data_IF_202522241608
#
_entry.id   IF_202522241608
#
_cell.length_a   1.000
_cell.length_b   1.000
_cell.length_c   1.000
_cell.angle_alpha   90.00
_cell.angle_beta   90.00
_cell.angle_gamma   90.00
#
_symmetry.space_group_name_H-M   'P 1'
#
loop_
_entity.id
_entity.type
_entity.pdbx_description
1 polymer ?
#
# COMPACT_ATOMS: atom_id res chain seq x y z
N UNK A 1 -9.33 15.76 -5.93
CA UNK A 1 -7.82 15.59 -5.41
C UNK A 1 -8.21 15.17 -3.78
N UNK A 2 -7.62 14.66 -2.56
CA UNK A 2 -7.13 14.70 -1.12
C UNK A 2 -6.16 15.74 -0.83
N UNK A 3 -5.99 16.36 -0.28
CA UNK A 3 -5.11 16.61 0.11
C UNK A 3 -5.39 17.15 2.15
N UNK A 4 -4.17 16.60 2.52
CA UNK A 4 -3.44 16.79 3.62
C UNK A 4 -2.39 17.71 4.58
N UNK A 5 -2.73 18.79 5.03
CA UNK A 5 -1.93 19.91 5.00
C UNK A 5 -1.50 20.16 6.39
N UNK A 6 0.02 19.75 6.77
CA UNK A 6 0.37 20.12 8.06
C UNK A 6 -0.20 19.68 9.26
N UNK A 7 -1.33 18.57 9.17
CA UNK A 7 -1.77 17.60 10.15
C UNK A 7 -0.26 17.27 11.28
N UNK A 8 -0.90 17.90 12.39
CA UNK A 8 -0.55 16.88 13.60
C UNK A 8 -1.54 16.34 13.86
N UNK A 9 -1.44 15.42 15.11
CA UNK A 9 -2.87 14.91 16.31
C UNK A 9 -2.26 14.40 17.15
N UNK A 10 -2.27 14.37 18.42
CA UNK A 10 -1.90 14.72 19.70
C UNK A 10 -2.76 13.68 20.75
N UNK A 11 -2.20 12.56 21.15
CA UNK A 11 -3.55 12.08 22.32
C UNK A 11 -2.56 12.48 23.34
N UNK A 12 -3.12 13.35 24.04
CA UNK A 12 -2.56 14.27 25.60
C UNK A 12 -1.17 14.53 25.18
N UNK A 13 0.33 14.21 25.67
CA UNK A 13 2.04 14.33 25.43
C UNK A 13 2.35 13.86 24.15
N UNK A 14 1.55 12.98 23.65
CA UNK A 14 1.89 11.82 22.81
C UNK A 14 1.33 12.19 21.49
N UNK A 15 2.23 12.38 20.35
CA UNK A 15 2.01 12.84 19.48
C UNK A 15 2.05 11.91 18.36
N UNK A 16 1.11 11.27 18.06
CA UNK A 16 0.90 10.26 16.77
C UNK A 16 0.74 10.31 15.66
N UNK A 17 0.50 11.87 14.75
CA UNK A 17 1.24 12.22 13.41
C UNK A 17 1.82 13.77 13.94
N UNK A 18 2.63 14.59 12.92
CA UNK A 18 3.85 15.02 13.75
C UNK A 18 3.89 15.44 12.04
N UNK A 19 3.34 17.00 11.73
CA UNK A 19 3.10 18.00 10.48
C UNK A 19 3.30 17.19 9.43
N UNK A 20 2.23 16.75 9.31
CA UNK A 20 2.24 15.22 8.10
C UNK A 20 1.21 16.15 6.46
N UNK A 21 2.00 16.25 5.18
CA UNK A 21 1.43 16.92 4.19
C UNK A 21 1.69 15.82 3.32
N UNK A 22 0.93 15.99 2.32
CA UNK A 22 0.65 15.31 1.32
C UNK A 22 -0.56 15.25 -0.12
N UNK A 23 -0.56 15.61 -0.87
CA UNK A 23 -1.84 15.31 -1.90
C UNK A 23 -1.65 14.03 -2.91
N UNK A 24 -3.32 13.63 -3.32
CA UNK A 24 -3.57 12.19 -4.11
C UNK A 24 -4.42 13.07 -5.11
N UNK A 25 -3.66 12.83 -6.42
CA UNK A 25 -4.85 13.13 -7.55
C UNK A 25 -5.79 12.60 -7.57
N UNK A 26 -7.02 12.87 -8.53
CA UNK A 26 -8.39 11.95 -8.13
C UNK A 26 -7.49 10.87 -9.43
N UNK A 27 -8.19 9.61 -8.96
CA UNK A 27 -8.14 8.33 -9.45
C UNK A 27 -6.67 8.36 -9.36
N UNK A 28 -5.59 8.70 -8.33
CA UNK A 28 -5.03 8.43 -8.50
C UNK A 28 -4.90 6.73 -7.18
N UNK A 29 -3.88 5.85 -7.29
CA UNK A 29 -3.83 5.05 -5.86
C UNK A 29 -2.41 5.27 -6.13
N UNK A 30 -2.36 5.81 -3.96
CA UNK A 30 -1.36 6.14 -3.12
C UNK A 30 -1.48 5.62 -2.10
N UNK A 31 0.15 5.28 -1.84
CA UNK A 31 0.76 4.39 -0.57
C UNK A 31 0.76 4.96 0.61
N UNK A 32 0.63 4.60 1.75
CA UNK A 32 0.98 5.14 2.72
C UNK A 32 1.46 3.73 3.82
N UNK A 33 3.07 4.07 3.73
CA UNK A 33 3.73 2.98 4.15
C UNK A 33 4.21 3.12 6.18
N UNK A 34 4.38 2.33 6.48
CA UNK A 34 5.27 2.32 7.77
C UNK A 34 5.28 1.24 8.77
N UNK A 35 5.69 0.96 9.93
CA UNK A 35 5.53 0.09 10.71
C UNK A 35 4.40 0.03 11.27
N UNK A 36 4.36 -0.90 12.04
CA UNK A 36 2.98 -0.71 13.36
C UNK A 36 3.40 0.11 14.47
N UNK A 37 2.25 1.11 14.84
CA UNK A 37 2.65 2.13 15.35
C UNK A 37 2.78 3.69 14.66
N UNK A 38 3.41 3.61 13.15
CA UNK A 38 4.07 4.54 12.82
C UNK A 38 2.93 5.95 12.42
N UNK A 39 1.62 5.65 12.84
CA UNK A 39 0.69 6.51 12.54
C UNK A 39 -0.60 6.60 11.59
N UNK A 40 -0.45 5.21 10.81
CA UNK A 40 -1.39 4.89 9.29
C UNK A 40 -2.61 5.21 10.01
N UNK A 41 -3.06 4.50 10.78
CA UNK A 41 -4.46 4.26 10.84
C UNK A 41 -4.69 5.44 12.01
N UNK A 42 -4.49 6.20 12.13
CA UNK A 42 -4.40 7.59 12.92
C UNK A 42 -4.80 8.66 11.91
N UNK A 43 -3.79 8.83 10.90
CA UNK A 43 -3.79 9.45 9.32
C UNK A 43 -5.27 9.27 9.08
N UNK A 44 -5.38 7.54 8.62
CA UNK A 44 -6.61 7.49 7.89
C UNK A 44 -7.98 7.95 8.81
N UNK A 45 -7.80 7.56 10.17
CA UNK A 45 -8.80 7.81 11.22
C UNK A 45 -9.25 10.04 10.82
N UNK A 46 -7.69 10.51 10.56
CA UNK A 46 -8.31 11.73 10.77
C UNK A 46 -8.58 11.78 8.80
N UNK A 47 -8.62 11.35 8.22
CA UNK A 47 -9.08 11.53 6.62
C UNK A 47 -10.17 11.31 6.08
N UNK A 48 -10.45 9.89 7.23
CA UNK A 48 -11.99 10.15 7.50
C UNK A 48 -13.22 11.02 7.89
N UNK A 49 -12.35 11.85 8.78
CA UNK A 49 -13.23 12.89 9.68
C UNK A 49 -13.93 12.26 11.33
N UNK A 50 -12.83 11.28 11.62
CA UNK A 50 -13.30 10.61 12.97
C UNK A 50 -12.45 10.98 13.85
N UNK A 51 -11.25 12.03 13.48
CA UNK A 51 -10.46 12.30 14.42
C UNK A 51 -10.45 13.80 13.58
N UNK A 52 -10.25 14.57 15.18
CA UNK A 52 -9.71 15.66 14.58
C UNK A 52 -8.37 16.44 14.36
N UNK A 53 -7.50 16.84 13.85
CA UNK A 53 -5.99 17.31 14.08
C UNK A 53 -6.21 18.15 14.85
N UNK A 54 -5.05 18.29 15.87
CA UNK A 54 -4.18 19.15 16.80
C UNK A 54 -3.97 20.37 16.15
N UNK A 55 -3.46 20.62 14.93
CA UNK A 55 -2.95 21.53 13.71
C UNK A 55 -3.43 20.85 12.24
N UNK A 56 -3.27 21.70 11.28
CA UNK A 56 -3.21 21.44 9.80
C UNK A 56 -4.49 20.98 9.39
N UNK A 57 -4.86 20.29 8.44
CA UNK A 57 -6.55 20.65 8.05
C UNK A 57 -6.29 19.12 6.72
N UNK A 58 -7.94 18.61 6.65
CA UNK A 58 -7.91 17.58 5.85
C UNK A 58 -8.87 18.00 4.79
N UNK A 59 -8.74 17.88 3.52
CA UNK A 59 -9.81 18.58 2.49
C UNK A 59 -9.84 17.50 1.23
N UNK A 60 -11.09 17.08 0.97
CA UNK A 60 -11.46 16.09 0.31
C UNK A 60 -12.46 17.19 -1.55
N UNK A 61 -11.90 17.13 -2.25
CA UNK A 61 -12.56 17.43 -3.24
C UNK A 61 -12.58 19.06 -3.20
N UNK A 62 -11.72 20.09 -2.00
CA UNK A 62 -11.52 21.40 -1.83
C UNK A 62 -12.79 21.31 -0.61
N UNK A 63 -13.49 20.59 0.17
CA UNK A 63 -14.18 20.54 1.11
C UNK A 63 -13.62 20.32 2.72
N UNK A 64 -13.54 20.40 3.53
CA UNK A 64 -13.14 20.16 5.13
C UNK A 64 -13.73 18.57 4.89
N UNK A 65 -12.91 17.55 5.38
CA UNK A 65 -13.56 16.48 5.78
C UNK A 65 -14.23 16.31 6.53
N UNK A 66 -15.35 16.37 7.11
CA UNK A 66 -16.83 16.34 8.16
C UNK A 66 -17.65 15.23 7.66
N UNK A 67 -18.61 14.92 8.49
CA UNK A 67 -19.61 13.89 8.45
C UNK A 67 -20.20 14.15 7.47
N UNK A 68 -20.41 14.94 6.63
CA UNK A 68 -21.48 15.25 5.33
C UNK A 68 -20.53 14.48 4.51
N UNK A 69 -18.84 14.80 4.04
CA UNK A 69 -18.25 14.19 2.83
C UNK A 69 -18.30 12.70 3.48
N UNK A 70 -18.13 11.95 4.15
CA UNK A 70 -18.31 10.11 4.09
C UNK A 70 -19.26 9.43 3.61
N UNK A 71 -20.09 10.14 3.01
CA UNK A 71 -21.14 9.29 2.30
C UNK A 71 -20.19 9.01 0.44
N UNK A 72 -19.35 9.85 0.06
CA UNK A 72 -18.85 10.00 -0.61
C UNK A 72 -17.15 8.78 -0.20
N UNK A 73 -16.74 8.48 0.89
CA UNK A 73 -15.72 7.67 1.16
C UNK A 73 -16.04 5.94 1.57
N UNK A 74 -15.52 5.52 1.09
CA UNK A 74 -15.25 3.72 1.32
C UNK A 74 -13.99 3.45 2.48
N UNK A 75 -14.60 2.48 3.62
CA UNK A 75 -13.24 2.84 4.50
C UNK A 75 -13.17 1.49 4.60
N UNK A 76 -12.07 0.83 4.64
CA UNK A 76 -11.78 -0.89 5.23
C UNK A 76 -10.94 -0.76 6.07
N UNK A 77 -11.24 -0.64 7.58
CA UNK A 77 -10.72 -0.61 8.58
C UNK A 77 -9.75 -2.03 8.74
N UNK A 78 -8.66 -1.70 9.20
CA UNK A 78 -7.34 -2.97 9.57
C UNK A 78 -7.84 -3.85 11.04
N UNK A 79 -8.47 -3.48 11.83
CA UNK A 79 -9.25 -4.80 12.46
C UNK A 79 -10.36 -4.89 12.28
N UNK A 80 -10.85 -6.30 12.34
CA UNK A 80 -11.97 -6.73 12.37
C UNK A 80 -12.97 -6.82 13.12
N UNK A 81 -13.60 -5.42 13.30
CA UNK A 81 -14.42 -4.52 13.92
C UNK A 81 -15.62 -5.01 13.39
N UNK A 82 -15.89 -5.88 12.36
CA UNK A 82 -17.24 -6.12 11.70
C UNK A 82 -18.29 -6.40 12.71
N UNK A 83 -19.94 -5.66 12.41
CA UNK A 83 -20.69 -6.66 13.37
C UNK A 83 -20.95 -8.12 13.56
N UNK A 84 -19.90 -8.87 14.52
CA UNK A 84 -19.70 -10.12 14.14
C UNK A 84 -21.51 -10.85 14.34
N UNK A 85 -22.36 -10.59 15.09
CA UNK A 85 -23.23 -11.31 15.09
C UNK A 85 -24.57 -10.86 14.32
N UNK A 86 -24.18 -9.89 13.55
CA UNK A 86 -24.71 -9.48 12.25
C UNK A 86 -24.78 -10.72 10.75
N UNK A 87 -25.92 -10.86 9.93
CA UNK A 87 -25.85 -11.70 8.74
C UNK A 87 -25.06 -10.59 7.79
N UNK A 88 -23.88 -10.99 6.68
CA UNK A 88 -23.67 -10.32 5.83
C UNK A 88 -24.36 -9.28 4.96
N UNK A 89 -25.57 -9.99 4.93
CA UNK A 89 -26.84 -8.97 4.47
C UNK A 89 -27.19 -8.17 5.37
N UNK A 90 -27.45 -7.94 6.19
CA UNK A 90 -27.78 -7.26 7.66
C UNK A 90 -26.67 -6.09 7.39
N UNK A 91 -25.23 -6.23 7.77
CA UNK A 91 -24.26 -5.99 8.08
C UNK A 91 -23.95 -4.95 6.59
N UNK A 92 -24.09 -5.00 5.05
CA UNK A 92 -24.56 -4.79 3.85
C UNK A 92 -25.59 -3.54 4.08
N UNK A 93 -26.87 -3.96 4.40
CA UNK A 93 -27.65 -3.09 4.55
C UNK A 93 -27.19 -1.61 5.45
N UNK A 94 -26.64 -2.53 6.54
CA UNK A 94 -26.66 -1.34 8.03
C UNK A 94 -25.48 -0.30 7.20
N UNK A 95 -24.75 -0.61 6.49
CA UNK A 95 -23.55 0.17 6.00
C UNK A 95 -23.99 1.48 5.11
N UNK A 96 -24.91 0.09 4.35
CA UNK A 96 -24.89 1.17 3.03
C UNK A 96 -26.63 2.33 3.44
N UNK A 97 -26.92 1.78 4.05
CA UNK A 97 -28.18 2.92 4.80
C UNK A 97 -27.55 3.60 5.42
N UNK A 98 -26.62 3.90 5.98
CA UNK A 98 -25.79 4.66 6.91
C UNK A 98 -25.35 5.63 6.03
N UNK A 99 -25.25 5.48 4.66
CA UNK A 99 -24.54 6.30 3.74
C UNK A 99 -25.64 6.53 2.40
N UNK A 100 -26.73 6.51 3.23
CA UNK A 100 -27.87 7.41 2.26
C UNK A 100 -28.79 6.46 1.10
N UNK A 101 -27.94 4.86 0.85
CA UNK A 101 -27.75 4.16 -0.47
C UNK A 101 -29.26 3.24 -0.21
N UNK A 102 -30.39 3.26 -1.26
CA UNK A 102 -31.56 2.46 -1.19
C UNK A 102 -31.23 1.06 -0.35
N UNK A 103 -32.13 0.20 0.07
CA UNK A 103 -31.80 -0.67 0.42
C UNK A 103 -32.05 -2.09 -0.66
N UNK A 104 -32.58 -1.67 -1.80
CA UNK A 104 -33.02 -2.41 -2.83
C UNK A 104 -31.40 -2.08 -3.84
N UNK A 105 -31.11 -0.95 -4.06
CA UNK A 105 -29.40 -1.03 -4.22
C UNK A 105 -28.18 -1.85 -4.09
N UNK A 106 -28.53 -1.55 -2.34
CA UNK A 106 -27.57 -2.60 -1.82
C UNK A 106 -27.42 -3.96 -1.73
N UNK A 107 -28.65 -4.22 -1.77
CA UNK A 107 -29.37 -6.08 -2.12
C UNK A 107 -28.71 -6.42 -3.43
N UNK A 108 -28.68 -5.50 -4.62
CA UNK A 108 -28.26 -5.84 -6.09
C UNK A 108 -26.65 -5.82 -6.08
N UNK A 109 -26.11 -4.75 -5.47
CA UNK A 109 -24.53 -4.60 -5.41
C UNK A 109 -23.73 -5.57 -4.34
N UNK A 110 -24.86 -5.98 -3.32
CA UNK A 110 -24.30 -7.10 -2.40
C UNK A 110 -23.94 -8.38 -3.24
N UNK A 111 -24.83 -8.71 -4.31
CA UNK A 111 -25.32 -9.91 -5.31
C UNK A 111 -24.31 -9.95 -5.51
N UNK A 112 -24.05 -9.07 -6.93
CA UNK A 112 -22.69 -8.97 -7.60
C UNK A 112 -21.64 -9.01 -7.03
N UNK A 113 -21.31 -8.62 -5.77
CA UNK A 113 -20.33 -8.60 -5.43
C UNK A 113 -19.29 -10.11 -4.43
N UNK A 114 -20.85 -10.49 -3.74
CA UNK A 114 -20.75 -11.54 -3.58
C UNK A 114 -20.34 -12.77 -4.54
N UNK A 115 -20.91 -12.53 -5.55
CA UNK A 115 -20.75 -14.02 -6.65
C UNK A 115 -19.17 -13.51 -7.55
N UNK A 116 -19.27 -12.12 -7.45
CA UNK A 116 -17.57 -12.13 -8.17
C UNK A 116 -16.48 -12.61 -6.97
N UNK A 117 -16.75 -12.61 -5.61
CA UNK A 117 -15.61 -13.20 -4.65
C UNK A 117 -15.91 -14.67 -4.43
N UNK A 118 -17.00 -15.27 -5.08
CA UNK A 118 -17.24 -16.48 -4.70
C UNK A 118 -17.81 -17.20 -3.42
N UNK A 119 -18.55 -16.27 -2.82
CA UNK A 119 -18.59 -16.78 -1.54
C UNK A 119 -20.53 -16.23 -1.05
N UNK A 120 -20.89 -16.80 -2.34
CA UNK A 120 -22.58 -16.17 -2.48
C UNK A 120 -23.64 -17.01 -1.23
N UNK A 121 -22.80 -18.31 -0.89
CA UNK A 121 -23.87 -18.78 -0.11
C UNK A 121 -23.26 -18.27 1.46
N UNK A 122 -22.93 -16.96 1.28
CA UNK A 122 -22.43 -16.27 2.70
C UNK A 122 -23.23 -15.45 3.05
N UNK A 123 -24.03 -15.03 1.98
CA UNK A 123 -25.21 -13.81 2.12
C UNK A 123 -25.92 -13.80 3.44
N UNK A 124 -26.33 -14.97 3.60
CA UNK A 124 -27.53 -15.15 5.24
C UNK A 124 -26.39 -15.87 6.32
N UNK A 125 -25.39 -16.07 5.98
CA UNK A 125 -24.52 -15.95 7.51
C UNK A 125 -23.78 -15.45 8.04
N UNK A 126 -23.88 -15.37 9.65
CA UNK A 126 -23.23 -14.70 10.59
C UNK A 126 -21.96 -14.83 10.40
N UNK A 127 -21.62 -13.21 10.68
CA UNK A 127 -19.77 -12.95 9.98
C UNK A 127 -18.77 -13.22 10.61
N UNK A 128 -19.31 -13.88 12.21
CA UNK A 128 -18.55 -14.97 12.92
C UNK A 128 -18.53 -16.32 12.70
N UNK A 129 -18.85 -16.99 11.54
CA UNK A 129 -19.26 -17.83 11.24
C UNK A 129 -18.44 -18.15 9.58
N UNK A 130 -17.55 -16.83 9.74
CA UNK A 130 -16.87 -17.08 7.59
C UNK A 130 -15.59 -17.28 8.59
N UNK A 131 -14.58 -17.80 8.07
CA UNK A 131 -13.08 -17.47 7.75
C UNK A 131 -12.78 -15.98 7.99
N UNK A 132 -11.28 -16.22 8.20
CA UNK A 132 -10.97 -14.66 7.97
C UNK A 132 -10.44 -13.95 7.01
N UNK A 133 -9.99 -14.64 6.26
CA UNK A 133 -9.94 -14.32 4.58
C UNK A 133 -11.38 -14.30 4.03
N UNK A 134 -12.37 -14.38 3.96
CA UNK A 134 -13.90 -14.22 4.01
C UNK A 134 -14.31 -12.93 4.32
N UNK A 135 -13.72 -13.24 6.02
CA UNK A 135 -14.54 -11.59 6.63
C UNK A 135 -13.49 -10.57 5.92
N UNK A 136 -12.65 -10.93 5.40
CA UNK A 136 -11.66 -9.94 4.71
C UNK A 136 -12.54 -9.13 3.45
N UNK A 137 -13.01 -10.17 2.99
CA UNK A 137 -13.48 -9.93 1.54
C UNK A 137 -15.13 -9.45 1.67
N UNK A 138 -15.73 -9.54 2.82
CA UNK A 138 -16.63 -8.81 3.19
C UNK A 138 -16.74 -7.41 3.44
N UNK A 139 -15.58 -7.28 4.50
CA UNK A 139 -15.23 -6.07 5.12
C UNK A 139 -15.03 -5.25 3.33
N UNK A 140 -13.95 -5.66 2.69
CA UNK A 140 -13.88 -4.70 1.58
C UNK A 140 -14.77 -4.30 0.49
N UNK A 141 -15.60 -5.49 0.50
CA UNK A 141 -17.53 -5.49 -0.19
C UNK A 141 -17.94 -4.46 0.54
N UNK A 142 -17.87 -3.99 2.18
CA UNK A 142 -18.74 -2.82 2.57
C UNK A 142 -18.14 -1.67 2.58
N UNK A 143 -16.66 -1.56 1.61
CA UNK A 143 -16.20 -0.10 1.65
C UNK A 143 -16.63 0.20 0.41
N UNK A 144 -17.28 -0.89 -0.61
CA UNK A 144 -17.51 -0.56 -1.65
C UNK A 144 -18.82 -0.16 -2.01
N UNK A 145 -19.70 -0.89 -1.20
CA UNK A 145 -21.63 -0.59 -1.03
C UNK A 145 -21.93 0.68 -1.09
N UNK A 146 -21.06 1.14 -1.29
CA UNK A 146 -22.02 3.15 -1.27
C UNK A 146 -20.84 3.75 -2.86
N UNK A 147 -20.39 2.70 -3.78
CA UNK A 147 -19.65 3.33 -5.14
C UNK A 147 -18.77 4.46 -4.91
N UNK A 148 -17.64 4.39 -3.77
CA UNK A 148 -17.06 5.83 -3.38
C UNK A 148 -16.65 6.30 -3.97
N UNK A 149 -16.26 7.68 -4.40
CA UNK A 149 -15.36 8.40 -5.29
C UNK A 149 -14.07 8.52 -4.18
N UNK A 150 -13.39 8.20 -3.02
CA UNK A 150 -12.68 8.23 -2.40
C UNK A 150 -12.76 6.16 -1.59
N UNK A 151 -12.00 5.90 -1.91
CA UNK A 151 -11.88 4.33 -1.07
C UNK A 151 -10.67 5.08 -0.35
N UNK A 152 -10.43 4.51 0.98
CA UNK A 152 -9.57 4.35 2.02
C UNK A 152 -9.49 2.99 2.71
N UNK A 153 -8.53 2.09 2.35
CA UNK A 153 -7.67 0.86 2.96
C UNK A 153 -6.57 0.76 3.70
N UNK A 154 -6.90 0.12 4.84
CA UNK A 154 -6.10 0.14 6.06
C UNK A 154 -5.65 -1.10 5.83
N UNK A 155 -4.57 -1.90 5.91
CA UNK A 155 -3.97 -3.16 5.25
C UNK A 155 -4.78 -4.15 4.60
N UNK A 156 -5.64 -3.59 3.85
CA UNK A 156 -6.16 -4.31 3.17
C UNK A 156 -6.27 -5.93 2.69
N UNK A 157 -4.76 -6.12 2.17
CA UNK A 157 -4.35 -7.86 1.62
C UNK A 157 -4.27 -8.46 3.16
N UNK A 158 -3.98 -8.14 4.37
CA UNK A 158 -3.69 -9.23 5.46
C UNK A 158 -4.12 -9.79 5.43
N UNK A 159 -3.77 -11.12 5.47
CA UNK A 159 -4.57 -12.91 5.67
C UNK A 159 -4.77 -13.14 4.66
N UNK A 160 -4.67 -12.77 3.14
CA UNK A 160 -5.35 -13.12 2.16
C UNK A 160 -4.37 -13.84 1.57
N UNK A 161 -4.54 -14.77 0.95
CA UNK A 161 -3.77 -15.76 0.13
C UNK A 161 -3.62 -15.03 -1.35
N UNK A 162 -2.33 -15.49 -2.13
CA UNK A 162 -2.29 -15.03 -3.78
C UNK A 162 -3.28 -14.71 -4.39
N UNK A 163 -4.47 -15.57 -4.54
CA UNK A 163 -5.87 -15.32 -5.39
C UNK A 163 -6.26 -14.67 -4.87
N UNK A 164 -6.75 -14.22 -3.71
CA UNK A 164 -7.55 -13.52 -3.01
C UNK A 164 -6.88 -11.72 -3.25
N UNK A 165 -5.70 -11.97 -3.13
CA UNK A 165 -4.82 -10.40 -3.10
C UNK A 165 -5.21 -10.14 -4.77
N UNK A 166 -4.67 -10.77 -5.47
CA UNK A 166 -4.58 -10.36 -7.44
C UNK A 166 -6.38 -9.78 -7.52
N UNK A 167 -7.63 -10.34 -7.11
CA UNK A 167 -8.65 -10.15 -7.22
C UNK A 167 -9.14 -8.80 -6.53
N UNK A 168 -8.60 -9.14 -5.59
CA UNK A 168 -8.81 -7.32 -4.77
C UNK A 168 -7.84 -5.82 -5.24
N UNK A 169 -6.71 -6.89 -6.07
CA UNK A 169 -6.13 -5.43 -6.73
C UNK A 169 -6.90 -5.28 -8.46
N UNK A 170 -7.47 -6.37 -8.50
CA UNK A 170 -8.30 -6.37 -9.92
C UNK A 170 -9.22 -4.98 -9.86
N UNK A 171 -9.85 -5.24 -8.13
CA UNK A 171 -11.19 -4.25 -8.13
C UNK A 171 -10.80 -2.90 -7.59
N UNK A 172 -9.85 -2.85 -6.93
CA UNK A 172 -9.10 -1.27 -6.66
C UNK A 172 -8.51 -0.85 -8.10
N UNK A 173 -8.23 -1.25 -9.17
CA UNK A 173 -7.91 -0.99 -10.41
C UNK A 173 -9.32 -0.61 -11.18
N UNK A 174 -10.10 -1.15 -11.42
CA UNK A 174 -11.82 -0.93 -11.83
C UNK A 174 -12.07 0.44 -11.13
N UNK A 175 -11.41 0.57 -10.03
CA UNK A 175 -12.11 1.60 -9.45
C UNK A 175 -11.58 2.78 -9.59
N UNK A 176 -10.30 2.50 -9.31
CA UNK A 176 -9.22 4.00 -10.23
C UNK A 176 -9.51 4.37 -11.62
N UNK A 177 -9.58 3.01 -12.78
CA UNK A 177 -10.26 3.62 -14.10
C UNK A 177 -11.68 4.38 -14.18
N UNK A 178 -12.33 3.76 -13.07
CA UNK A 178 -13.71 5.18 -13.03
C UNK A 178 -13.44 6.33 -12.23
N UNK A 179 -12.19 6.62 -12.19
CA UNK A 179 -11.73 7.75 -11.33
C UNK A 179 -11.88 7.86 -10.00
N UNK A 180 -11.68 7.05 -8.97
CA UNK A 180 -11.94 7.06 -7.89
C UNK A 180 -10.76 7.00 -7.44
N UNK A 181 -10.94 7.98 -6.17
CA UNK A 181 -9.33 7.81 -5.83
C UNK A 181 -9.10 7.14 -4.47
N UNK A 182 -7.94 7.14 -4.44
CA UNK A 182 -7.42 5.20 -3.63
C UNK A 182 -6.22 5.32 -2.77
N UNK A 183 -6.35 5.91 -1.54
CA UNK A 183 -5.21 5.67 -0.27
C UNK A 183 -4.97 3.92 0.38
N UNK A 184 -3.95 3.45 0.23
CA UNK A 184 -4.28 2.32 1.18
C UNK A 184 -2.84 2.10 1.60
N UNK A 185 -2.93 1.33 3.36
CA UNK A 185 -1.78 1.33 4.00
C UNK A 185 -1.02 0.26 3.62
N UNK A 186 0.04 0.21 4.11
CA UNK A 186 0.76 -1.24 3.92
C UNK A 186 2.18 -1.22 4.65
N UNK A 187 2.03 -2.32 5.80
CA UNK A 187 4.02 -2.81 6.04
C UNK A 187 4.28 -3.20 4.90
N UNK A 188 4.29 -4.19 4.10
CA UNK A 188 4.74 -5.15 2.73
C UNK A 188 4.78 -3.64 1.60
N UNK A 189 6.20 -3.35 1.55
CA UNK A 189 6.58 -2.74 0.69
C UNK A 189 6.23 -2.70 -0.81
N UNK A 190 6.66 -4.48 -1.17
CA UNK A 190 6.34 -4.71 -2.52
C UNK A 190 4.94 -4.59 -3.18
N UNK A 191 3.89 -4.59 -2.09
CA UNK A 191 2.86 -4.29 -2.70
C UNK A 191 2.46 -2.48 -3.05
N UNK A 192 2.63 -2.05 -2.19
CA UNK A 192 3.12 -0.60 -2.71
C UNK A 192 3.67 -0.21 -4.24
N UNK A 193 4.99 -0.92 -3.66
CA UNK A 193 5.92 -0.49 -5.23
C UNK A 193 5.11 -1.21 -6.63
N UNK A 194 4.39 -2.18 -6.44
CA UNK A 194 3.59 -2.84 -7.60
C UNK A 194 2.65 -1.93 -8.23
N UNK A 195 1.64 -1.52 -7.00
CA UNK A 195 0.66 -0.87 -7.40
C UNK A 195 0.11 1.07 -7.50
N UNK A 196 1.35 1.70 -6.78
CA UNK A 196 0.91 3.12 -6.48
C UNK A 196 2.52 3.74 -7.30
N UNK A 197 1.70 4.90 -7.70
CA UNK A 197 2.70 5.59 -8.31
C UNK A 197 3.24 6.78 -7.42
N UNK A 198 2.91 6.74 -6.46
CA UNK A 198 3.02 7.67 -5.22
C UNK A 198 2.69 6.96 -4.15
N UNK A 199 3.89 7.52 -3.23
CA UNK A 199 4.14 7.23 -1.71
C UNK A 199 4.45 8.64 -0.48
N UNK A 200 3.96 8.02 0.50
CA UNK A 200 4.59 8.36 1.89
C UNK A 200 4.99 7.41 2.63
N UNK A 201 5.96 7.36 3.21
CA UNK A 201 6.39 6.62 4.69
C UNK A 201 6.60 7.50 5.74
N UNK A 202 5.67 6.47 6.41
CA UNK A 202 5.98 7.44 8.01
C UNK A 202 6.92 6.52 9.05
N UNK A 203 7.28 7.24 9.89
CA UNK A 203 8.02 6.56 10.88
C UNK A 203 7.45 7.75 12.33
N UNK A 204 7.06 6.66 13.52
CA UNK A 204 6.77 7.59 14.64
C UNK A 204 6.42 8.82 14.03
N UNK A 205 4.98 9.22 13.65
CA UNK A 205 4.37 9.81 13.07
C UNK A 205 4.97 10.89 12.24
N UNK A 206 6.37 10.89 11.82
CA UNK A 206 6.61 11.76 10.77
C UNK A 206 6.99 11.07 9.31
N UNK A 207 6.83 11.99 8.34
CA UNK A 207 7.26 11.52 7.21
C UNK A 207 8.65 11.28 6.74
N UNK A 208 8.93 10.05 6.46
CA UNK A 208 10.91 10.38 6.16
C UNK A 208 10.51 9.80 4.86
N UNK A 209 9.96 9.12 3.79
CA UNK A 209 10.28 9.31 2.13
C UNK A 209 8.20 9.64 1.81
N UNK A 210 8.37 10.71 0.35
CA UNK A 210 7.30 11.14 -0.06
C UNK A 210 7.66 11.18 -1.39
N UNK A 211 6.87 11.39 -2.15
CA UNK A 211 6.86 11.83 -3.60
C UNK A 211 6.26 10.21 -4.50
N UNK A 212 6.52 11.02 -5.86
CA UNK A 212 6.42 9.69 -7.13
C UNK A 212 7.81 8.34 -6.41
N UNK A 213 7.34 7.25 -6.76
CA UNK A 213 8.07 6.52 -6.62
C UNK A 213 9.58 6.25 -7.63
N UNK A 214 9.02 6.35 -8.57
CA UNK A 214 10.24 6.99 -9.88
C UNK A 214 10.99 7.44 -9.80
N UNK A 215 11.04 8.72 -8.80
CA UNK A 215 11.68 10.03 -8.36
C UNK A 215 12.24 10.00 -6.94
N UNK A 216 12.06 8.99 -5.99
CA UNK A 216 12.29 8.54 -5.15
C UNK A 216 13.45 7.60 -5.57
N UNK A 217 13.13 6.48 -6.05
CA UNK A 217 14.64 5.55 -6.68
C UNK A 217 15.59 6.29 -7.43
N UNK A 218 15.33 7.51 -8.49
CA UNK A 218 16.25 7.91 -9.04
C UNK A 218 17.45 9.10 -7.92
N UNK A 219 16.69 9.26 -7.05
CA UNK A 219 17.35 10.02 -5.80
C UNK A 219 18.30 9.22 -5.09
N UNK A 220 17.86 8.08 -4.72
CA UNK A 220 18.96 6.73 -4.60
C UNK A 220 19.79 6.83 -5.08
N UNK A 221 20.16 7.13 -6.27
CA UNK A 221 20.78 6.51 -7.43
C UNK A 221 22.07 5.29 -7.27
N UNK A 222 21.50 4.39 -6.62
CA UNK A 222 22.18 2.73 -6.51
C UNK A 222 21.06 2.16 -7.28
N UNK A 223 22.16 1.06 -7.31
CA UNK A 223 21.08 0.09 -9.06
C UNK A 223 21.71 -1.25 -8.42
N UNK A 224 21.33 -2.30 -8.67
CA UNK A 224 21.04 -3.97 -8.69
C UNK A 224 21.47 -4.59 -9.87
N UNK A 225 22.77 -5.27 -10.60
CA UNK A 225 22.83 -5.99 -11.03
C UNK A 225 23.06 -7.57 -11.02
N UNK A 226 21.36 -7.84 -11.65
CA UNK A 226 21.19 -9.40 -11.68
C UNK A 226 22.20 -9.98 -12.48
N UNK A 227 23.18 -11.14 -12.49
CA UNK A 227 24.12 -11.44 -13.31
C UNK A 227 23.55 -13.16 -12.41
N UNK A 228 23.44 -14.04 -14.01
CA UNK A 228 23.84 -15.72 -13.90
C UNK A 228 24.42 -16.00 -15.07
N UNK A 229 25.77 -16.32 -14.78
CA UNK A 229 26.83 -16.72 -15.71
C UNK A 229 27.48 -17.84 -14.70
N UNK A 230 28.17 -18.96 -15.38
CA UNK A 230 29.50 -19.34 -14.76
C UNK A 230 30.53 -19.35 -14.64
N UNK A 231 31.15 -19.62 -13.83
CA UNK A 231 33.22 -18.70 -13.21
C UNK A 231 32.69 -17.36 -13.00
N UNK A 232 31.80 -17.05 -11.98
CA UNK A 232 31.55 -15.57 -11.51
C UNK A 232 32.27 -15.46 -10.04
N UNK A 233 33.53 -14.88 -9.71
CA UNK A 233 34.14 -14.95 -8.58
C UNK A 233 33.72 -13.32 -8.31
N UNK A 234 32.58 -13.61 -6.94
CA UNK A 234 32.35 -12.15 -5.93
C UNK A 234 33.65 -11.62 -5.43
N UNK A 235 34.63 -11.76 -5.31
CA UNK A 235 35.82 -11.16 -4.98
C UNK A 235 36.56 -10.10 -6.12
N UNK A 236 36.60 -11.11 -7.14
CA UNK A 236 36.89 -10.05 -8.18
C UNK A 236 36.23 -8.80 -8.37
N UNK A 237 34.94 -8.94 -8.79
CA UNK A 237 33.61 -8.11 -8.47
C UNK A 237 33.82 -6.77 -7.66
N UNK A 238 34.48 -7.56 -6.24
CA UNK A 238 34.09 -6.17 -5.36
C UNK A 238 35.48 -5.75 -5.51
N UNK A 239 36.31 -5.79 -5.95
CA UNK A 239 37.24 -4.83 -6.49
C UNK A 239 37.48 -4.24 -7.35
N UNK A 240 36.11 -3.75 -8.08
CA UNK A 240 35.93 -2.58 -9.45
C UNK A 240 35.06 -1.23 -8.29
N UNK A 241 36.12 -0.26 -8.70
CA UNK A 241 35.29 0.86 -7.88
C UNK A 241 33.89 1.04 -8.00
N UNK A 242 33.04 1.28 -7.10
CA UNK A 242 31.72 1.67 -6.79
C UNK A 242 31.01 0.56 -6.62
N UNK A 243 31.53 -0.97 -6.35
CA UNK A 243 30.54 -2.15 -5.84
C UNK A 243 30.54 -2.09 -4.98
N UNK A 244 29.53 -2.00 -4.32
CA UNK A 244 29.29 -2.19 -2.28
C UNK A 244 28.92 -2.99 -2.28
N UNK A 245 28.42 -4.01 -2.64
CA UNK A 245 28.31 -5.33 -1.71
C UNK A 245 27.64 -6.06 -3.22
N UNK A 246 27.97 -7.77 -2.57
CA UNK A 246 27.69 -9.11 -4.00
C UNK A 246 27.24 -10.01 -2.71
N UNK A 247 26.08 -10.53 -3.49
CA UNK A 247 24.89 -11.31 -2.84
C UNK A 247 24.68 -12.19 -3.86
N UNK A 248 24.99 -13.48 -2.89
CA UNK A 248 24.52 -14.55 -4.05
C UNK A 248 22.71 -15.16 -3.61
N UNK A 249 22.36 -15.36 -4.42
CA UNK A 249 20.47 -15.42 -4.48
C UNK A 249 20.13 -16.33 -5.25
N UNK A 250 20.12 -17.70 -4.45
CA UNK A 250 19.45 -19.15 -4.93
C UNK A 250 21.04 -19.30 -6.41
N UNK A 251 20.40 -18.82 -7.58
CA UNK A 251 20.82 -19.35 -9.19
C UNK A 251 21.23 -18.00 -9.53
N UNK A 252 21.36 -16.77 -8.79
CA UNK A 252 21.77 -15.71 -9.65
C UNK A 252 22.32 -14.42 -8.48
N UNK A 253 23.31 -13.92 -9.25
CA UNK A 253 24.49 -12.58 -8.15
C UNK A 253 23.93 -11.66 -8.27
N UNK A 254 23.76 -10.80 -7.05
CA UNK A 254 23.06 -9.59 -6.91
C UNK A 254 24.41 -8.69 -6.57
N UNK A 255 24.87 -8.15 -7.92
CA UNK A 255 26.14 -6.99 -7.66
C UNK A 255 25.51 -5.31 -7.34
N UNK A 256 25.57 -4.73 -5.93
CA UNK A 256 25.37 -3.83 -5.52
C UNK A 256 25.81 -2.72 -5.96
N UNK A 257 25.29 -1.65 -6.60
CA UNK A 257 26.50 -0.28 -6.82
C UNK A 257 26.40 1.04 -6.52
N UNK A 258 27.34 2.15 -6.82
CA UNK A 258 27.30 3.49 -5.88
C UNK A 258 26.02 3.74 -7.06
N UNK A 259 26.14 3.66 -8.33
CA UNK A 259 25.32 4.49 -9.58
C UNK A 259 25.33 3.35 -10.76
N UNK A 260 24.81 3.84 -11.94
CA UNK A 260 24.73 2.84 -12.87
C UNK A 260 25.95 3.00 -13.88
N UNK A 261 26.76 3.83 -13.91
CA UNK A 261 27.73 4.06 -14.53
C UNK A 261 28.61 2.81 -14.07
N UNK A 262 28.86 2.48 -13.12
CA UNK A 262 29.46 0.92 -12.83
C UNK A 262 29.31 -0.20 -13.19
N UNK A 263 27.95 -0.09 -14.06
CA UNK A 263 27.39 -1.36 -14.85
C UNK A 263 28.21 -1.64 -16.20
N UNK A 264 28.81 -0.65 -16.83
CA UNK A 264 29.80 -0.95 -17.64
C UNK A 264 31.20 -1.76 -17.41
N UNK A 265 31.78 -1.36 -16.26
CA UNK A 265 32.58 -2.33 -15.30
C UNK A 265 32.41 -3.45 -15.10
N UNK A 266 31.17 -3.73 -14.51
CA UNK A 266 30.67 -5.04 -13.76
C UNK A 266 30.44 -6.14 -15.25
N UNK A 267 30.37 -5.07 -16.63
CA UNK A 267 29.86 -5.75 -17.32
C UNK A 267 31.09 -6.45 -18.36
N UNK A 268 32.03 -5.29 -18.67
CA UNK A 268 33.55 -5.84 -18.67
C UNK A 268 34.35 -6.94 -17.81
N UNK A 269 34.17 -7.21 -16.81
CA UNK A 269 34.63 -8.67 -16.09
C UNK A 269 33.39 -9.70 -16.46
N UNK A 270 32.16 -9.42 -16.36
CA UNK A 270 31.36 -10.72 -16.76
C UNK A 270 31.20 -10.83 -18.33
N UNK A 271 31.62 -10.22 -18.96
CA UNK A 271 31.80 -10.51 -20.82
C UNK A 271 32.63 -11.14 -21.32
N UNK A 272 33.80 -11.89 -19.90
CA UNK A 272 35.13 -12.78 -19.93
C UNK A 272 34.79 -14.03 -19.52
N UNK A 273 33.54 -14.12 -19.00
CA UNK A 273 33.30 -15.37 -18.66
C UNK A 273 32.25 -16.50 -19.49
N UNK A 274 32.17 -17.57 -19.48
CA UNK A 274 30.97 -18.50 -19.97
C UNK A 274 29.56 -18.42 -19.67
N UNK A 275 29.01 -19.13 -20.81
CA UNK A 275 27.32 -19.24 -20.29
C UNK A 275 26.91 -18.03 -19.87
N UNK A 276 27.08 -16.83 -20.16
CA UNK A 276 26.06 -15.63 -19.37
C UNK A 276 24.76 -15.96 -20.07
N UNK A 277 23.96 -16.48 -19.12
CA UNK A 277 22.29 -16.67 -19.09
C UNK A 277 21.63 -15.14 -18.87
N UNK A 278 22.20 -14.15 -18.24
CA UNK A 278 21.69 -13.42 -17.83
C UNK A 278 22.56 -11.66 -17.29
N UNK A 279 22.20 -10.72 -17.54
CA UNK A 279 22.64 -9.88 -16.80
C UNK A 279 21.72 -8.26 -17.77
N UNK A 280 21.24 -8.29 -16.32
CA UNK A 280 19.85 -6.69 -15.95
C UNK A 280 20.21 -6.25 -15.13
N UNK A 281 20.21 -5.07 -15.49
CA UNK A 281 20.81 -3.50 -14.31
C UNK A 281 19.28 -3.30 -14.18
N UNK A 282 18.88 -2.88 -13.00
CA UNK A 282 18.17 -2.72 -12.50
C UNK A 282 18.30 -1.11 -11.51
N UNK A 283 17.33 -0.06 -10.84
CA UNK A 283 17.26 0.57 -10.27
C UNK A 283 17.09 -0.11 -8.91
N UNK A 284 17.63 0.08 -7.75
CA UNK A 284 17.13 -0.06 -6.24
C UNK A 284 15.48 -0.19 -5.59
N UNK A 285 15.62 -1.52 -5.04
CA UNK A 285 14.27 -1.69 -5.04
C UNK A 285 13.72 -0.36 -3.71
N UNK A 286 12.54 -0.39 -3.70
CA UNK A 286 12.00 0.40 -2.55
C UNK A 286 12.25 -0.03 -0.86
N UNK A 287 12.56 -1.23 -0.82
CA UNK A 287 12.44 -1.92 0.16
C UNK A 287 14.22 -1.48 0.53
N UNK A 288 15.01 -1.63 -0.08
CA UNK A 288 16.34 -1.38 -0.21
C UNK A 288 16.65 0.15 0.12
N UNK A 289 15.49 1.41 -0.44
CA UNK A 289 15.73 2.51 -0.21
C UNK A 289 15.12 2.57 1.70
N UNK A 290 14.13 1.89 1.57
CA UNK A 290 13.50 2.49 3.03
C UNK A 290 14.98 1.85 3.99
N UNK A 291 15.14 0.61 3.73
CA UNK A 291 16.53 -0.10 5.12
C UNK A 291 17.65 1.16 4.73
N UNK A 292 17.78 1.86 4.15
CA UNK A 292 18.96 2.63 3.69
C UNK A 292 18.28 4.59 4.89
N UNK A 293 17.29 4.63 4.37
CA UNK A 293 16.94 5.70 5.53
C UNK A 293 16.27 5.39 6.55
N UNK A 294 15.65 4.74 6.50
CA UNK A 294 14.89 4.47 8.13
C UNK A 294 15.88 3.55 8.73
N UNK A 295 16.70 2.19 8.59
CA UNK A 295 17.52 1.93 9.16
C UNK A 295 16.96 0.28 9.50
N UNK A 296 17.93 -1.11 10.05
CA UNK A 296 17.46 -2.64 9.73
C UNK A 296 16.62 -3.02 10.66
N UNK A 297 16.08 -2.00 11.48
CA UNK A 297 15.32 -1.78 12.54
C UNK A 297 13.91 -2.61 11.89
N UNK A 298 13.54 -2.27 10.75
CA UNK A 298 11.92 -2.34 10.09
C UNK A 298 11.81 -3.81 9.80
N UNK A 299 12.70 -4.94 9.21
CA UNK A 299 12.28 -6.47 9.60
C UNK A 299 11.82 -7.59 10.37
N UNK A 300 12.19 -6.56 11.52
CA UNK A 300 11.95 -7.21 12.86
C UNK A 300 10.42 -6.95 13.43
N UNK A 301 9.81 -5.78 13.18
CA UNK A 301 8.62 -5.32 13.39
C UNK A 301 7.22 -6.10 12.97
#
# INVERSE_FOLDING_TARGET
MLEVKNVTLKYGDFVAVDNLSFEVEKGEIFGLLGTNGAGKTTTFRTIMGLLYPSSGYVRYEGEFVSYQTVDKIGYMIEERSLLTKLTVKDLMLYFGQLKNVEAKTILERLDYWLKRFDITDYKNKKIKELSKGNQQKIQFISALINEPSLLVLDEPFSGLDVINIELFVEVIREYQKKGCTIIFSSHQIDHVESFCERLVVLQKGKSVISGLIKDVKKEFKKHNIKIIVDGFDPKEVLKIDGVLDVIENSNEWIVKTRDESVSKDVFNYVKQLDNIKKYDVEEATLSEIFIAKVGKKYEEA
#
